data_IF_522853927475
#
_entry.id   IF_522853927475
#
_cell.length_a   1.000
_cell.length_b   1.000
_cell.length_c   1.000
_cell.angle_alpha   90.00
_cell.angle_beta   90.00
_cell.angle_gamma   90.00
#
_symmetry.space_group_name_H-M   'P 1'
#
loop_
_entity.id
_entity.type
_entity.pdbx_description
1 polymer ?
#
# COMPACT_ATOMS: atom_id res chain seq x y z
N UNK A 1 -0.73 -17.50 1.99
CA UNK A 1 0.59 -16.18 1.85
C UNK A 1 -0.02 -15.04 1.64
N UNK A 2 0.22 -13.87 1.11
CA UNK A 2 0.03 -12.84 -0.35
C UNK A 2 0.93 -12.27 -0.69
N UNK A 3 1.31 -11.89 -1.59
CA UNK A 3 2.46 -10.95 -2.11
C UNK A 3 2.77 -9.84 -0.86
N UNK A 4 1.47 -8.93 -0.99
CA UNK A 4 1.72 -7.77 0.01
C UNK A 4 1.93 -8.57 1.18
N UNK A 5 1.94 -9.53 1.94
CA UNK A 5 2.54 -9.84 3.22
C UNK A 5 4.35 -10.03 3.26
N UNK A 6 4.33 -10.48 2.24
CA UNK A 6 6.06 -11.04 2.04
C UNK A 6 6.57 -9.17 2.12
N UNK A 7 6.02 -8.09 1.10
CA UNK A 7 6.49 -7.29 0.79
C UNK A 7 6.55 -6.24 2.01
N UNK A 8 5.47 -6.13 3.01
CA UNK A 8 5.54 -5.17 4.18
C UNK A 8 6.45 -5.95 4.95
N UNK A 9 6.55 -7.11 4.99
CA UNK A 9 7.59 -7.56 6.07
C UNK A 9 9.42 -7.09 5.96
N UNK A 10 9.39 -7.26 4.17
CA UNK A 10 10.89 -6.81 4.37
C UNK A 10 10.96 -4.99 4.01
N UNK A 11 9.67 -4.64 3.22
CA UNK A 11 9.97 -2.93 3.68
C UNK A 11 9.89 -2.31 5.12
N UNK A 12 9.17 -2.81 6.05
CA UNK A 12 9.29 -2.46 7.09
C UNK A 12 10.70 -3.23 7.77
N UNK A 13 10.81 -3.88 7.44
CA UNK A 13 12.35 -4.44 8.21
C UNK A 13 13.69 -3.71 7.53
N UNK A 14 13.26 -3.04 6.32
CA UNK A 14 14.53 -2.31 5.93
C UNK A 14 14.44 -1.20 6.60
N UNK A 15 13.38 -0.52 6.22
CA UNK A 15 13.21 0.57 7.25
C UNK A 15 13.45 1.35 8.36
N UNK A 16 13.19 0.19 9.20
CA UNK A 16 14.01 0.18 10.53
C UNK A 16 14.82 -0.28 10.73
N UNK A 17 15.95 -0.73 9.60
CA UNK A 17 17.32 -0.79 9.74
C UNK A 17 18.15 0.06 8.99
N UNK A 18 17.72 1.20 8.00
CA UNK A 18 17.75 2.09 7.65
C UNK A 18 17.60 3.88 7.79
N UNK A 19 17.13 4.03 8.91
CA UNK A 19 16.99 5.01 10.18
C UNK A 19 17.61 6.13 8.89
N UNK A 20 17.23 7.00 7.92
CA UNK A 20 18.06 7.87 7.30
C UNK A 20 17.45 8.08 5.89
N UNK A 21 17.35 9.29 5.57
CA UNK A 21 16.37 9.64 4.83
C UNK A 21 16.47 9.54 2.96
N UNK A 22 17.22 9.17 2.61
CA UNK A 22 17.47 8.59 1.26
C UNK A 22 17.29 7.13 0.54
N UNK A 23 16.93 5.96 1.36
CA UNK A 23 16.69 5.05 0.53
C UNK A 23 15.14 4.33 0.35
N UNK A 24 14.03 5.23 0.39
CA UNK A 24 12.77 4.65 -0.44
C UNK A 24 12.71 4.53 -1.80
N UNK A 25 13.69 4.69 -2.49
CA UNK A 25 13.73 4.28 -4.04
C UNK A 25 14.36 2.78 -4.49
N UNK A 26 15.23 2.40 -3.18
CA UNK A 26 15.90 0.94 -3.21
C UNK A 26 15.43 -0.08 -2.98
N UNK A 27 14.25 0.27 -2.03
CA UNK A 27 13.53 -0.83 -1.49
C UNK A 27 12.45 -1.43 -2.24
N UNK A 28 11.99 -0.43 -3.55
CA UNK A 28 11.03 -0.96 -4.67
C UNK A 28 11.45 -1.50 -5.62
N UNK A 29 12.70 -1.47 -5.97
CA UNK A 29 13.70 -1.79 -6.95
C UNK A 29 14.09 -3.64 -6.38
N UNK A 30 14.09 -3.76 -5.46
CA UNK A 30 14.92 -5.04 -4.45
C UNK A 30 13.38 -6.13 -4.61
N UNK A 31 12.64 -5.53 -4.53
CA UNK A 31 10.86 -6.14 -4.22
C UNK A 31 10.84 -6.34 -5.89
N UNK A 32 10.95 -6.13 -7.09
CA UNK A 32 11.12 -6.22 -8.80
C UNK A 32 12.03 -7.18 -8.63
N UNK A 33 13.34 -6.94 -8.13
CA UNK A 33 14.46 -7.80 -8.43
C UNK A 33 13.91 -9.35 -7.81
N UNK A 34 13.45 -9.07 -6.94
CA UNK A 34 12.88 -10.35 -6.02
C UNK A 34 11.92 -11.07 -6.29
N UNK A 35 11.71 -10.49 -8.02
CA UNK A 35 10.07 -11.11 -8.51
C UNK A 35 8.98 -10.64 -8.40
N UNK A 36 8.77 -9.32 -6.88
CA UNK A 36 7.35 -8.68 -6.79
C UNK A 36 6.65 -8.46 -7.67
N UNK A 37 5.81 -8.33 -8.84
CA UNK A 37 5.25 -7.86 -9.83
C UNK A 37 4.23 -7.14 -8.92
N UNK A 38 4.57 -5.59 -8.72
CA UNK A 38 2.87 -4.48 -8.34
C UNK A 38 2.96 -3.20 -9.24
N UNK A 39 1.80 -2.45 -9.37
CA UNK A 39 1.53 -1.49 -9.53
C UNK A 39 1.87 -0.19 -8.66
N UNK A 40 2.35 0.75 -8.34
CA UNK A 40 2.61 1.62 -7.59
C UNK A 40 1.81 2.89 -7.69
N UNK A 41 0.69 2.98 -6.99
CA UNK A 41 -0.23 4.40 -6.86
C UNK A 41 0.15 5.19 -5.48
N UNK A 42 0.17 6.22 -6.08
CA UNK A 42 0.35 7.46 -4.73
C UNK A 42 -0.88 8.49 -5.04
N UNK A 43 -1.67 8.53 -3.87
CA UNK A 43 -3.09 9.37 -4.18
C UNK A 43 -3.08 10.33 -2.88
N UNK A 44 -3.81 11.25 -2.31
CA UNK A 44 -4.31 12.36 -1.23
C UNK A 44 -5.86 12.08 -0.98
N UNK A 45 -5.85 11.87 0.41
CA UNK A 45 -7.19 11.58 1.17
C UNK A 45 -7.42 12.95 1.13
N UNK A 46 -8.66 13.44 0.70
CA UNK A 46 -9.25 15.10 2.12
C UNK A 46 -9.96 14.66 3.14
N UNK A 47 -10.29 14.94 3.81
CA UNK A 47 -10.99 15.01 5.07
C UNK A 47 -12.43 15.75 5.19
N UNK A 48 -13.48 14.59 4.67
CA UNK A 48 -14.63 15.60 4.17
C UNK A 48 -15.56 16.60 4.94
N UNK A 49 -15.31 16.68 6.43
CA UNK A 49 -15.23 17.25 7.26
C UNK A 49 -14.64 19.09 6.88
N UNK A 50 -15.29 19.83 6.13
CA UNK A 50 -14.65 20.98 5.65
C UNK A 50 -14.50 21.94 7.10
N UNK A 51 -13.47 22.29 7.39
CA UNK A 51 -12.54 23.54 7.71
C UNK A 51 -11.09 23.21 7.81
N UNK A 52 -10.14 23.32 6.94
CA UNK A 52 -9.07 23.49 6.87
C UNK A 52 -7.90 22.60 7.49
N UNK A 53 -7.92 21.41 7.40
CA UNK A 53 -6.69 20.61 7.91
C UNK A 53 -6.28 18.77 7.53
N UNK A 54 -5.34 18.82 6.54
CA UNK A 54 -5.04 17.18 6.86
C UNK A 54 -5.53 16.56 5.53
N UNK A 55 -4.91 17.27 4.48
CA UNK A 55 -4.81 16.22 3.37
C UNK A 55 -3.48 14.93 3.54
N UNK A 56 -4.23 14.09 4.02
CA UNK A 56 -2.81 12.70 3.85
C UNK A 56 -2.25 11.99 2.60
N UNK A 57 -1.20 11.98 2.17
CA UNK A 57 -1.15 11.16 1.41
C UNK A 57 -0.88 9.95 1.68
N UNK A 58 -1.27 9.40 0.50
CA UNK A 58 -1.42 7.77 0.30
C UNK A 58 -0.82 6.98 -0.58
N UNK A 59 0.30 6.15 -0.11
CA UNK A 59 1.04 5.01 -0.95
C UNK A 59 0.60 3.27 -1.30
N UNK A 60 0.12 2.94 -2.19
CA UNK A 60 -0.43 1.90 -2.48
C UNK A 60 0.27 0.59 -3.41
N UNK A 61 0.91 -0.30 -2.97
CA UNK A 61 1.41 -0.91 -4.22
C UNK A 61 0.30 -2.31 -4.31
N UNK A 62 -0.40 -2.20 -5.71
CA UNK A 62 -1.19 -3.76 -5.84
C UNK A 62 -0.33 -4.64 -6.68
N UNK A 63 -0.46 -5.84 -6.00
CA UNK A 63 0.11 -7.19 -6.27
C UNK A 63 -0.63 -7.78 -7.34
N UNK A 64 -0.01 -8.86 -8.12
CA UNK A 64 -0.68 -9.30 -9.07
C UNK A 64 -1.88 -10.57 -8.67
N UNK A 65 -1.63 -11.23 -7.20
CA UNK A 65 -2.24 -11.86 -6.44
C UNK A 65 -3.46 -11.15 -5.92
N UNK A 66 -3.78 -9.89 -6.56
CA UNK A 66 -5.00 -8.83 -5.66
C UNK A 66 -4.67 -8.42 -4.87
N UNK A 67 -3.62 -8.94 -3.67
CA UNK A 67 -3.24 -7.83 -2.07
C UNK A 67 -2.65 -6.62 -2.29
N UNK A 68 -2.57 -5.98 -1.44
CA UNK A 68 -2.05 -4.35 -0.78
C UNK A 68 -1.76 -4.24 -0.43
N UNK A 69 -0.32 -3.60 -0.74
CA UNK A 69 0.39 -3.11 0.43
C UNK A 69 0.25 -1.32 0.72
N UNK A 70 -0.39 -0.70 1.52
CA UNK A 70 -0.78 0.49 1.90
C UNK A 70 0.14 1.24 3.05
N UNK A 71 0.56 2.68 2.87
CA UNK A 71 0.80 3.10 3.89
C UNK A 71 0.56 4.68 4.14
N UNK A 72 0.36 5.62 4.72
CA UNK A 72 -0.13 6.88 4.83
C UNK A 72 1.75 7.79 4.39
N UNK A 73 1.60 8.89 3.67
CA UNK A 73 2.57 8.89 3.61
C UNK A 73 2.69 10.80 4.37
N UNK A 74 3.45 11.20 5.38
CA UNK A 74 3.09 11.76 6.58
C UNK A 74 3.29 13.27 5.62
N UNK A 75 2.15 14.21 5.72
CA UNK A 75 1.59 15.77 5.38
C UNK A 75 2.32 16.30 6.58
N UNK A 76 3.61 16.95 6.86
CA UNK A 76 4.20 17.73 7.86
C UNK A 76 5.37 17.69 8.41
N UNK A 77 6.21 18.25 8.58
CA UNK A 77 7.63 18.38 8.07
C UNK A 77 8.70 18.38 9.28
N UNK A 78 8.50 17.05 10.45
CA UNK A 78 9.15 16.32 11.37
C UNK A 78 8.82 14.79 11.53
N UNK A 79 8.05 14.02 10.69
CA UNK A 79 8.08 12.57 11.31
C UNK A 79 8.08 11.61 10.31
N UNK A 80 8.64 10.42 11.06
CA UNK A 80 8.98 9.51 10.32
C UNK A 80 7.68 8.78 9.48
N UNK A 81 8.14 8.23 8.31
CA UNK A 81 6.50 7.84 7.37
C UNK A 81 5.85 6.26 8.08
N UNK A 82 4.81 6.33 7.86
CA UNK A 82 4.11 4.92 8.60
C UNK A 82 4.27 3.71 7.78
N UNK A 83 4.52 2.77 9.28
CA UNK A 83 4.66 1.19 8.65
C UNK A 83 4.08 0.35 7.33
N UNK A 84 4.39 0.10 6.38
CA UNK A 84 3.43 -0.22 5.55
C UNK A 84 2.36 -1.56 6.22
N UNK A 85 1.37 -1.76 5.98
CA UNK A 85 0.19 -2.54 6.10
C UNK A 85 -0.42 -3.65 4.61
N UNK A 86 -0.44 -4.80 4.79
CA UNK A 86 -1.17 -5.55 4.16
C UNK A 86 -2.27 -5.41 3.80
N UNK A 87 -3.45 -5.59 3.06
CA UNK A 87 -4.93 -5.98 2.53
C UNK A 87 -4.84 -7.20 1.80
N UNK A 88 -5.66 -7.99 2.26
CA UNK A 88 -6.02 -9.47 1.36
C UNK A 88 -6.58 -8.98 0.39
N UNK A 89 -6.80 -9.52 -1.22
CA UNK A 89 -7.38 -9.50 -1.99
C UNK A 89 -9.03 -9.34 -1.58
N UNK A 90 -9.72 -7.98 -2.15
CA UNK A 90 -11.18 -7.91 -2.05
C UNK A 90 -11.65 -9.54 -2.95
N UNK A 91 -12.48 -10.20 -1.85
CA UNK A 91 -13.43 -11.59 -2.95
C UNK A 91 -13.95 -10.66 -3.24
N UNK A 92 -14.50 -10.62 -4.55
CA UNK A 92 -15.48 -10.38 -5.33
C UNK A 92 -16.38 -11.09 -5.30
N UNK A 93 -17.33 -10.46 -4.93
CA UNK A 93 -19.01 -11.02 -4.25
C UNK A 93 -19.31 -11.59 -5.25
N UNK A 94 -19.08 -12.47 -5.74
CA UNK A 94 -20.19 -13.30 -7.26
C UNK A 94 -21.34 -13.07 -6.51
N UNK A 95 -22.11 -11.66 -7.47
CA UNK A 95 -23.04 -11.84 -7.70
C UNK A 95 -23.97 -13.40 -7.74
N UNK A 96 -24.10 -14.04 -7.33
CA UNK A 96 -25.11 -15.27 -7.90
C UNK A 96 -26.09 -14.31 -8.05
N UNK A 97 -26.28 -14.05 -9.75
CA UNK A 97 -27.29 -13.93 -10.66
C UNK A 97 -27.94 -15.78 -10.88
N UNK A 98 -28.31 -15.84 -9.66
CA UNK A 98 -29.20 -17.31 -10.56
C UNK A 98 -30.19 -16.68 -11.51
N UNK A 99 -30.30 -17.08 -12.59
CA UNK A 99 -31.19 -17.05 -13.70
C UNK A 99 -32.30 -17.37 -13.15
N UNK A 100 -33.64 -16.30 -12.72
CA UNK A 100 -34.85 -16.76 -12.82
C UNK A 100 -35.03 -16.59 -14.49
N UNK A 101 -35.19 -17.59 -14.87
CA UNK A 101 -35.54 -18.38 -16.48
C UNK A 101 -37.00 -18.83 -16.19
N UNK A 102 -37.60 -18.53 -16.83
CA UNK A 102 -39.44 -19.09 -17.03
C UNK A 102 -40.25 -18.48 -15.76
#
# INVERSE_FOLDING_TARGET
MHDADVAITLMNRWEQATAGPHRAASVLELLHEGGLRFMRTQGVVHESSGVTGDAREIECLAFDDGSTAIRFLRSHPNRDLTPWAAVAPLRRLQEHSDGLDS
#
